data_IF_240693361597
#
_entry.id   IF_240693361597
#
_cell.length_a   1.000
_cell.length_b   1.000
_cell.length_c   1.000
_cell.angle_alpha   90.00
_cell.angle_beta   90.00
_cell.angle_gamma   90.00
#
_symmetry.space_group_name_H-M   'P 1'
#
loop_
_entity.id
_entity.type
_entity.pdbx_description
1 polymer ?
#
# COMPACT_ATOMS: atom_id res chain seq x y z
N UNK A 1 13.22 -20.07 12.93
CA UNK A 1 11.88 -18.86 12.15
C UNK A 1 12.62 -17.54 12.70
N UNK A 2 12.92 -16.84 11.52
CA UNK A 2 13.63 -15.49 11.20
C UNK A 2 12.22 -14.55 11.34
N UNK A 3 12.77 -13.93 12.37
CA UNK A 3 11.30 -12.59 12.65
C UNK A 3 11.33 -12.26 11.41
N UNK A 4 10.40 -11.18 11.14
CA UNK A 4 9.81 -10.06 10.30
C UNK A 4 10.14 -9.02 10.76
N UNK A 5 10.95 -8.34 9.35
CA UNK A 5 11.79 -7.25 9.92
C UNK A 5 10.14 -5.97 9.69
N UNK A 6 10.01 -5.35 10.77
CA UNK A 6 9.15 -3.99 10.39
C UNK A 6 9.23 -3.51 9.38
N UNK A 7 7.87 -3.23 9.34
CA UNK A 7 7.53 -1.95 7.79
C UNK A 7 8.19 -0.80 8.34
N UNK A 8 9.21 0.17 7.60
CA UNK A 8 9.13 1.61 7.97
C UNK A 8 8.56 2.52 6.92
N UNK A 9 8.15 2.30 6.33
CA UNK A 9 7.34 3.33 5.52
C UNK A 9 6.93 2.82 4.49
N UNK A 10 5.61 3.19 3.83
CA UNK A 10 4.73 2.37 3.20
C UNK A 10 4.30 3.47 1.97
N UNK A 11 4.24 3.90 0.69
CA UNK A 11 3.68 4.72 -0.09
C UNK A 11 2.85 3.71 -0.96
N UNK A 12 1.40 4.95 -1.08
CA UNK A 12 0.79 4.57 -2.20
C UNK A 12 0.49 5.91 -3.50
N UNK A 13 1.37 5.38 -4.54
CA UNK A 13 1.33 6.24 -5.40
C UNK A 13 0.81 5.46 -6.93
N UNK A 14 0.14 6.88 -7.65
CA UNK A 14 -0.36 7.18 -8.47
C UNK A 14 0.81 6.88 -10.09
N UNK A 15 0.19 5.85 -10.84
CA UNK A 15 1.01 5.86 -12.33
C UNK A 15 1.69 7.05 -12.90
N UNK A 16 0.99 8.03 -12.76
CA UNK A 16 1.50 9.63 -12.61
C UNK A 16 2.56 10.12 -11.78
N UNK A 17 2.76 9.43 -10.90
CA UNK A 17 3.92 10.22 -9.40
C UNK A 17 3.34 10.79 -8.91
N UNK A 18 1.87 10.22 -8.77
CA UNK A 18 1.06 11.73 -6.85
C UNK A 18 0.76 10.54 -6.36
N UNK A 19 1.38 11.05 -5.29
CA UNK A 19 1.58 10.33 -3.99
C UNK A 19 -0.11 10.32 -3.31
N UNK A 20 -0.57 9.29 -3.32
CA UNK A 20 -2.16 9.44 -2.58
C UNK A 20 -2.24 8.91 -1.51
N UNK A 21 -1.28 8.49 -0.40
CA UNK A 21 -1.23 7.89 0.21
C UNK A 21 0.26 7.92 1.22
N UNK A 22 0.30 8.00 2.72
CA UNK A 22 1.93 8.13 2.90
C UNK A 22 2.06 7.82 4.49
N UNK A 23 2.47 6.16 4.83
CA UNK A 23 2.53 5.87 6.38
C UNK A 23 4.07 5.61 6.98
N UNK A 24 4.06 5.66 8.23
CA UNK A 24 5.08 5.62 8.83
C UNK A 24 5.01 5.31 10.39
N UNK A 25 5.35 4.10 11.07
CA UNK A 25 5.37 4.22 12.43
C UNK A 25 5.86 5.43 13.21
N UNK A 26 6.33 6.02 12.82
CA UNK A 26 6.99 7.24 13.61
C UNK A 26 7.15 8.83 12.66
N UNK A 27 5.92 9.62 12.61
CA UNK A 27 5.62 11.00 11.89
C UNK A 27 6.81 12.01 12.11
N UNK A 28 7.70 11.70 13.00
CA UNK A 28 8.91 12.17 13.20
C UNK A 28 9.99 12.00 12.66
N UNK A 29 10.21 10.80 11.67
CA UNK A 29 10.95 10.53 11.02
C UNK A 29 10.79 10.05 9.52
N UNK A 30 10.30 11.23 9.03
CA UNK A 30 10.30 11.40 7.53
C UNK A 30 11.33 11.37 6.62
N UNK A 31 11.61 10.51 5.61
CA UNK A 31 12.28 10.60 4.49
C UNK A 31 11.72 12.12 4.04
N UNK A 32 12.06 12.57 2.57
CA UNK A 32 11.73 13.31 1.64
C UNK A 32 11.14 12.39 0.80
N UNK A 33 9.62 12.46 0.98
CA UNK A 33 8.73 11.45 0.34
C UNK A 33 8.55 11.37 -1.05
N UNK A 34 8.80 12.98 -1.93
CA UNK A 34 8.68 13.47 -2.88
C UNK A 34 9.88 12.79 -3.80
N UNK A 35 11.07 12.72 -3.08
CA UNK A 35 12.34 12.02 -4.19
C UNK A 35 12.18 10.67 -4.14
N UNK A 36 11.76 10.61 -2.79
CA UNK A 36 11.44 8.59 -3.24
C UNK A 36 10.28 8.06 -4.32
N UNK A 37 9.57 9.29 -3.99
CA UNK A 37 8.08 9.05 -4.84
C UNK A 37 8.72 9.29 -6.34
N UNK A 38 9.18 10.21 -6.54
CA UNK A 38 9.97 10.53 -8.04
C UNK A 38 10.87 9.66 -8.23
N UNK A 39 11.86 9.14 -7.56
CA UNK A 39 12.35 8.09 -8.22
C UNK A 39 11.72 6.64 -8.72
N UNK A 40 10.77 5.65 -8.09
CA UNK A 40 10.41 4.90 -7.72
C UNK A 40 9.01 4.93 -9.37
N UNK A 41 8.54 5.96 -9.53
CA UNK A 41 7.89 6.77 -10.72
C UNK A 41 8.70 6.51 -11.82
N UNK A 42 10.52 7.13 -11.79
CA UNK A 42 10.58 6.75 -12.87
C UNK A 42 11.51 5.86 -12.96
N UNK A 43 11.56 5.30 -12.23
CA UNK A 43 12.28 3.39 -12.52
C UNK A 43 11.04 2.62 -12.84
N UNK A 44 9.64 2.89 -12.77
CA UNK A 44 8.59 2.32 -13.26
C UNK A 44 8.21 2.16 -14.38
N UNK A 45 8.49 3.72 -14.67
CA UNK A 45 8.20 4.42 -15.90
C UNK A 45 9.28 3.82 -16.84
N UNK A 46 10.36 3.64 -16.94
CA UNK A 46 11.81 3.17 -17.51
C UNK A 46 11.45 1.33 -17.48
N UNK A 47 11.08 0.33 -16.79
CA UNK A 47 11.11 -0.20 -16.86
C UNK A 47 9.77 -1.06 -17.71
N UNK A 48 8.73 -0.05 -17.62
CA UNK A 48 7.67 -0.12 -18.57
C UNK A 48 8.58 0.06 -20.36
N UNK A 49 9.04 1.28 -20.23
CA UNK A 49 9.60 1.63 -21.54
C UNK A 49 10.96 1.04 -22.30
N UNK A 50 11.28 0.40 -21.48
CA UNK A 50 12.29 -0.50 -21.72
C UNK A 50 12.23 -2.15 -22.26
N UNK A 51 11.60 -2.81 -21.47
CA UNK A 51 10.88 -4.24 -21.67
C UNK A 51 9.62 -4.15 -22.21
N UNK A 52 8.82 -3.14 -22.39
CA UNK A 52 7.34 -2.67 -23.09
C UNK A 52 6.08 -3.20 -22.00
N UNK A 53 5.13 -2.89 -22.48
CA UNK A 53 3.77 -2.54 -21.67
C UNK A 53 3.19 -3.60 -21.44
N UNK A 54 4.17 -5.06 -20.91
CA UNK A 54 3.61 -6.67 -20.27
C UNK A 54 3.07 -6.08 -19.11
N UNK A 55 3.14 -7.98 -18.24
CA UNK A 55 2.57 -7.82 -16.74
C UNK A 55 4.18 -7.62 -16.05
N UNK A 56 5.46 -7.30 -16.66
CA UNK A 56 6.54 -6.91 -16.26
C UNK A 56 6.41 -5.23 -15.39
N UNK A 57 7.04 -5.20 -14.50
CA UNK A 57 7.03 -4.13 -13.54
C UNK A 57 8.13 -4.19 -12.50
N UNK A 58 8.15 -3.28 -11.85
CA UNK A 58 9.53 -3.30 -10.86
C UNK A 58 9.23 -3.57 -9.63
N UNK A 59 9.20 -4.50 -9.28
CA UNK A 59 8.78 -5.54 -8.05
C UNK A 59 9.65 -5.58 -6.75
N UNK A 60 10.69 -5.77 -6.87
CA UNK A 60 11.06 -4.99 -5.35
C UNK A 60 12.80 -4.31 -5.98
N UNK A 61 13.28 -3.38 -4.84
CA UNK A 61 14.79 -3.02 -4.91
C UNK A 61 15.53 -3.16 -3.67
N UNK A 62 16.64 -3.69 -3.92
CA UNK A 62 17.20 -4.25 -2.18
C UNK A 62 18.53 -2.72 -2.65
N UNK A 63 18.95 -2.24 -1.85
CA UNK A 63 20.24 -1.22 -1.31
C UNK A 63 20.82 -1.29 0.07
N UNK A 64 21.75 -1.76 0.00
CA UNK A 64 22.58 -1.82 1.23
C UNK A 64 21.46 -3.08 2.38
N UNK A 65 21.20 -2.48 3.51
CA UNK A 65 19.87 -3.31 4.34
C UNK A 65 19.11 -2.70 3.83
N UNK A 66 18.56 -2.07 2.81
CA UNK A 66 17.65 -1.58 2.72
C UNK A 66 16.64 -2.70 1.56
N UNK A 67 15.40 -2.70 2.02
CA UNK A 67 15.11 -3.78 0.90
C UNK A 67 13.39 -2.67 0.78
N UNK A 68 13.17 -2.55 -0.67
CA UNK A 68 11.46 -1.68 -1.10
C UNK A 68 11.00 -2.86 -1.67
N UNK A 69 10.36 -3.12 -1.32
CA UNK A 69 9.07 -3.98 -2.04
C UNK A 69 7.73 -3.77 -2.54
N UNK A 70 7.39 -3.78 -3.99
CA UNK A 70 6.53 -2.58 -4.51
C UNK A 70 5.58 -4.13 -5.51
N UNK A 71 4.30 -3.80 -5.11
CA UNK A 71 3.29 -4.71 -5.05
C UNK A 71 2.10 -3.49 -6.21
N UNK A 72 2.39 -3.94 -7.84
CA UNK A 72 1.37 -2.61 -8.93
C UNK A 72 0.40 -3.09 -9.03
N UNK A 73 -0.82 -2.59 -9.23
CA UNK A 73 -2.24 -3.26 -10.26
C UNK A 73 -2.09 -1.43 -11.15
N UNK A 74 -3.60 -1.69 -11.80
CA UNK A 74 -4.03 -0.78 -13.28
C UNK A 74 -3.65 0.49 -12.53
N UNK A 75 -2.98 1.25 -12.58
CA UNK A 75 -3.13 2.56 -12.45
C UNK A 75 -2.59 3.17 -11.45
N UNK A 76 -2.07 2.52 -10.69
CA UNK A 76 -1.36 2.82 -9.34
C UNK A 76 -0.59 1.61 -8.63
N UNK A 77 0.61 1.77 -7.70
CA UNK A 77 1.03 0.88 -6.92
C UNK A 77 1.49 1.12 -5.61
N UNK A 78 1.68 0.22 -4.84
CA UNK A 78 2.37 0.25 -3.08
C UNK A 78 3.64 0.01 -2.96
N UNK A 79 4.46 0.75 -2.47
CA UNK A 79 6.27 0.56 -2.15
C UNK A 79 5.82 0.58 -0.25
N UNK A 80 6.64 -0.59 0.06
CA UNK A 80 7.11 -0.65 1.06
C UNK A 80 8.41 -0.97 1.74
N UNK A 81 9.18 0.14 2.48
CA UNK A 81 10.21 0.02 3.17
C UNK A 81 10.65 -0.95 4.24
N UNK A 82 11.47 -1.86 4.54
CA UNK A 82 12.21 -2.67 5.21
C UNK A 82 13.35 -2.53 5.69
N UNK A 83 13.73 -3.08 6.49
CA UNK A 83 15.59 -3.22 6.97
C UNK A 83 15.55 -4.67 6.73
N UNK A 84 16.20 -5.50 6.01
CA UNK A 84 15.87 -6.70 5.26
C UNK A 84 15.45 -7.41 4.82
N UNK A 85 15.45 -8.71 4.75
CA UNK A 85 14.63 -9.06 3.44
C UNK A 85 12.93 -9.25 3.29
N UNK A 86 12.04 -9.35 2.67
CA UNK A 86 10.85 -9.28 2.80
C UNK A 86 10.23 -10.81 3.36
N UNK A 87 9.30 -11.32 4.10
CA UNK A 87 8.82 -12.70 4.38
C UNK A 87 8.14 -12.62 3.44
N UNK A 88 7.78 -14.02 2.90
CA UNK A 88 6.08 -14.93 2.48
C UNK A 88 4.87 -14.04 3.21
N UNK A 89 5.23 -13.60 4.50
CA UNK A 89 3.63 -13.63 5.13
C UNK A 89 3.82 -12.19 4.92
N UNK A 90 4.63 -11.52 4.67
CA UNK A 90 4.30 -10.06 4.46
C UNK A 90 4.15 -9.56 3.05
N UNK A 91 4.62 -10.58 2.20
CA UNK A 91 4.41 -10.29 0.88
C UNK A 91 2.97 -10.48 0.95
N UNK A 92 2.12 -11.77 1.28
CA UNK A 92 0.92 -11.92 0.69
C UNK A 92 -0.10 -11.24 2.08
N UNK A 93 0.08 -10.41 2.90
CA UNK A 93 -0.61 -9.75 3.90
C UNK A 93 -0.54 -8.31 2.69
N UNK A 94 1.04 -7.71 2.25
CA UNK A 94 1.08 -6.80 0.82
C UNK A 94 -0.17 -7.39 0.09
N UNK A 95 -0.22 -8.24 -0.84
CA UNK A 95 -0.76 -8.41 -1.61
C UNK A 95 -2.50 -8.05 -1.17
N UNK A 96 -2.80 -8.87 -0.31
CA UNK A 96 -4.37 -8.31 0.40
C UNK A 96 -4.32 -6.97 0.62
N UNK A 97 -3.96 -6.12 1.12
CA UNK A 97 -4.44 -4.96 1.27
C UNK A 97 -4.23 -4.43 -0.07
N UNK A 98 -3.64 -4.21 -0.94
CA UNK A 98 -3.21 -4.08 -2.71
C UNK A 98 -4.74 -4.73 -3.42
N UNK A 99 -5.26 -5.95 -2.80
CA UNK A 99 -6.14 -6.13 -3.61
C UNK A 99 -7.33 -5.51 -2.93
N UNK A 100 -7.64 -4.85 -1.85
CA UNK A 100 -8.54 -4.59 -0.83
C UNK A 100 -8.99 -3.24 -1.59
N UNK A 101 -7.39 -2.20 -1.63
CA UNK A 101 -7.43 -0.71 -2.02
C UNK A 101 -7.79 -0.94 -3.81
N UNK A 102 -7.62 -1.94 -4.34
CA UNK A 102 -7.69 -1.94 -5.97
C UNK A 102 -9.44 -2.37 -5.65
N UNK A 103 -10.22 -2.60 -5.27
CA UNK A 103 -11.32 -3.31 -5.38
C UNK A 103 -11.92 -1.67 -5.38
N UNK A 104 -11.67 -0.89 -4.24
CA UNK A 104 -12.54 -0.12 -4.05
C UNK A 104 -11.99 1.09 -4.94
N UNK A 105 -10.21 1.18 -5.57
CA UNK A 105 -9.82 2.77 -6.18
C UNK A 105 -9.50 2.25 -7.32
N UNK A 106 -9.43 0.97 -8.27
CA UNK A 106 -9.21 0.83 -9.50
C UNK A 106 -9.72 1.48 -10.16
N UNK A 107 -11.26 1.84 -10.41
CA UNK A 107 -11.78 2.81 -11.16
C UNK A 107 -11.83 4.47 -10.32
N UNK A 108 -11.41 4.69 -9.52
CA UNK A 108 -10.37 5.91 -9.62
C UNK A 108 -9.53 5.99 -10.17
N UNK A 109 -8.88 4.85 -10.17
CA UNK A 109 -7.08 5.10 -10.63
C UNK A 109 -7.21 4.69 -12.17
N UNK A 110 -8.32 4.72 -12.82
CA UNK A 110 -8.57 4.41 -13.98
C UNK A 110 -8.81 5.62 -14.83
N UNK A 111 -10.10 6.36 -14.18
CA UNK A 111 -10.52 7.47 -14.28
C UNK A 111 -9.78 8.93 -13.70
N UNK A 112 -8.15 8.72 -13.88
CA UNK A 112 -7.37 9.50 -13.21
C UNK A 112 -7.97 11.04 -13.82
N UNK A 113 -8.61 12.45 -12.47
CA UNK A 113 -8.55 12.94 -12.98
C UNK A 113 -7.56 14.16 -12.18
N UNK A 114 -7.22 13.43 -11.35
CA UNK A 114 -5.63 14.68 -10.61
C UNK A 114 -6.04 14.55 -8.95
N UNK A 115 -7.46 14.49 -8.65
CA UNK A 115 -7.75 15.05 -7.32
C UNK A 115 -8.02 13.66 -6.37
N UNK A 116 -6.49 14.04 -5.35
CA UNK A 116 -6.23 13.09 -4.40
C UNK A 116 -7.33 12.89 -2.95
N UNK A 117 -8.11 13.91 -3.15
CA UNK A 117 -9.46 13.80 -2.45
C UNK A 117 -10.59 12.55 -2.03
N UNK A 118 -10.33 12.19 -3.68
CA UNK A 118 -11.01 11.14 -3.82
C UNK A 118 -10.30 9.45 -2.64
N UNK A 119 -9.12 9.91 -2.43
CA UNK A 119 -8.27 8.69 -2.07
C UNK A 119 -8.40 8.57 0.03
N UNK A 120 -9.13 9.49 0.11
CA UNK A 120 -9.32 9.64 1.85
C UNK A 120 -9.31 8.85 2.51
N UNK A 121 -9.26 7.44 2.48
CA UNK A 121 -9.38 6.19 3.30
C UNK A 121 -8.56 5.32 2.88
N UNK A 122 -7.42 5.48 1.87
CA UNK A 122 -6.70 4.53 1.50
C UNK A 122 -5.07 4.45 2.22
N UNK A 123 -5.10 5.32 2.75
CA UNK A 123 -4.16 5.89 4.15
C UNK A 123 -4.05 4.56 5.06
N UNK A 124 -5.43 4.57 5.50
CA UNK A 124 -6.13 4.02 6.70
C UNK A 124 -6.12 2.10 6.17
N UNK A 125 -6.55 2.63 5.13
CA UNK A 125 -6.27 0.63 4.50
C UNK A 125 -4.39 -0.15 4.69
N UNK A 126 -3.85 1.19 4.51
CA UNK A 126 -2.79 1.09 4.58
C UNK A 126 -2.19 0.59 5.97
N UNK A 127 -2.59 1.47 6.88
CA UNK A 127 -2.26 0.46 8.39
C UNK A 127 -2.50 -0.79 8.66
N UNK A 128 -2.88 -1.37 8.32
CA UNK A 128 -3.17 -2.92 8.48
C UNK A 128 -1.40 -3.78 7.99
N UNK A 129 -0.73 -2.77 7.18
CA UNK A 129 0.49 -3.55 6.94
C UNK A 129 1.22 -2.97 8.24
N UNK A 130 1.43 -2.46 9.08
CA UNK A 130 2.50 -2.31 10.19
C UNK A 130 1.30 -3.12 11.15
N UNK A 131 2.46 -4.16 12.09
CA UNK A 131 1.96 -5.25 12.79
C UNK A 131 2.10 -4.26 14.48
N UNK A 132 2.17 -3.48 14.33
CA UNK A 132 2.35 -2.61 15.88
C UNK A 132 0.91 -2.00 16.32
N UNK A 133 -0.34 -2.09 15.42
CA UNK A 133 -1.29 -1.71 16.22
C UNK A 133 -1.93 -3.55 16.61
N UNK A 134 -1.33 -4.42 17.05
CA UNK A 134 -1.68 -5.49 17.69
C UNK A 134 -2.31 -5.82 18.57
N UNK A 135 -2.12 -5.02 19.61
CA UNK A 135 -2.55 -4.45 20.96
C UNK A 135 -3.30 -4.22 21.19
N UNK A 136 -4.50 -3.55 20.86
CA UNK A 136 -5.63 -3.45 21.07
C UNK A 136 -6.31 -4.59 20.35
N UNK A 137 -6.82 -5.57 21.57
CA UNK A 137 -8.33 -6.03 20.42
C UNK A 137 -9.46 -5.06 20.58
N UNK A 138 -9.87 -4.13 19.86
CA UNK A 138 -11.08 -3.57 19.17
C UNK A 138 -11.69 -4.60 18.23
N UNK A 139 -12.69 -5.66 19.79
CA UNK A 139 -13.48 -6.43 19.31
C UNK A 139 -14.55 -4.99 18.30
N UNK A 140 -15.09 -5.49 17.18
CA UNK A 140 -15.90 -4.97 16.35
C UNK A 140 -15.14 -3.64 15.19
N UNK A 141 -14.08 -3.62 15.25
CA UNK A 141 -13.50 -3.17 14.47
C UNK A 141 -13.10 -3.54 12.43
N UNK A 142 -13.55 -3.21 11.86
CA UNK A 142 -13.35 -3.86 10.27
C UNK A 142 -11.97 -4.12 10.35
N UNK A 143 -11.13 -5.40 9.83
CA UNK A 143 -9.87 -6.21 9.96
C UNK A 143 -9.19 -5.70 8.79
N UNK A 144 -10.06 -4.58 7.61
CA UNK A 144 -9.23 -4.04 6.09
C UNK A 144 -8.35 -2.54 6.74
N UNK A 145 -9.45 -1.88 7.34
CA UNK A 145 -9.59 -0.63 7.52
C UNK A 145 -9.59 -0.13 9.36
N UNK A 146 -9.80 -0.71 10.12
CA UNK A 146 -9.48 -0.49 11.68
C UNK A 146 -10.83 0.37 11.61
N UNK A 147 -12.29 0.60 11.06
CA UNK A 147 -12.79 1.43 11.33
C UNK A 147 -14.60 1.07 11.92
N UNK A 148 -14.92 1.13 13.64
CA UNK A 148 -16.40 0.44 13.63
C UNK A 148 -17.37 0.03 12.48
N UNK A 149 -17.50 -0.55 11.81
CA UNK A 149 -18.51 -0.48 11.00
C UNK A 149 -19.92 -0.28 12.21
N UNK A 150 -20.70 0.99 11.20
CA UNK A 150 -21.36 1.45 11.71
C UNK A 150 -22.85 -0.16 11.30
N UNK A 151 -23.03 -0.53 11.94
CA UNK A 151 -23.57 -1.89 11.80
C UNK A 151 -25.22 -1.93 10.72
N UNK A 152 -25.17 -1.53 9.63
CA UNK A 152 -25.73 -2.09 8.75
C UNK A 152 -25.36 -2.83 7.51
N UNK A 153 -25.22 -3.63 7.72
CA UNK A 153 -24.60 -4.74 5.85
C UNK A 153 -23.37 -5.16 6.36
N UNK A 154 -22.94 -7.02 5.49
CA UNK A 154 -21.94 -7.79 5.55
C UNK A 154 -21.14 -6.87 4.86
N UNK A 155 -20.79 -5.17 4.89
CA UNK A 155 -19.96 -4.93 4.07
C UNK A 155 -19.47 -3.09 5.14
N UNK A 156 -18.40 -2.98 4.79
CA UNK A 156 -17.79 -2.06 5.53
C UNK A 156 -18.02 -1.11 4.77
N UNK A 157 -18.46 0.14 5.47
CA UNK A 157 -18.85 1.19 4.49
C UNK A 157 -17.49 2.61 4.50
N UNK A 158 -16.39 1.97 4.84
CA UNK A 158 -15.04 2.73 4.50
C UNK A 158 -14.16 2.13 3.64
N UNK A 159 -14.08 0.85 3.78
CA UNK A 159 -13.61 0.18 2.69
C UNK A 159 -14.01 -0.72 1.58
N UNK A 160 -15.26 -1.25 1.94
CA UNK A 160 -16.12 -1.97 1.39
C UNK A 160 -15.88 -3.39 1.52
N UNK A 161 -14.87 -4.00 2.38
CA UNK A 161 -14.44 -5.18 2.43
C UNK A 161 -15.17 -5.94 3.52
N UNK A 162 -15.76 -6.97 2.86
CA UNK A 162 -16.70 -8.16 3.49
C UNK A 162 -16.12 -9.36 4.04
N UNK A 163 -16.82 -9.89 5.30
CA UNK A 163 -16.79 -11.25 5.63
C UNK A 163 -17.51 -12.03 5.17
N UNK A 164 -16.74 -12.51 4.02
CA UNK A 164 -17.13 -14.20 3.52
C UNK A 164 -16.89 -15.23 4.76
N UNK A 165 -18.61 -15.45 5.08
CA UNK A 165 -18.74 -16.55 6.02
C UNK A 165 -18.79 -18.16 5.50
#
# INVERSE_FOLDING_TARGET
MGNEEPIREAFLIHKSGCLLAYRVPDPTKTADYDLVVGMLTALQSFVHEAFGAGMQSLRSLEFEDKNVLIEVREGFYIAVVLNGKPTSILKSRLDSVMDAIDAKYGKVAKDWNGDIGDWVHAGRMMGTLFEEDHNRRQDGLCPLCGTVPASIGNSCQICGYREEG
#
